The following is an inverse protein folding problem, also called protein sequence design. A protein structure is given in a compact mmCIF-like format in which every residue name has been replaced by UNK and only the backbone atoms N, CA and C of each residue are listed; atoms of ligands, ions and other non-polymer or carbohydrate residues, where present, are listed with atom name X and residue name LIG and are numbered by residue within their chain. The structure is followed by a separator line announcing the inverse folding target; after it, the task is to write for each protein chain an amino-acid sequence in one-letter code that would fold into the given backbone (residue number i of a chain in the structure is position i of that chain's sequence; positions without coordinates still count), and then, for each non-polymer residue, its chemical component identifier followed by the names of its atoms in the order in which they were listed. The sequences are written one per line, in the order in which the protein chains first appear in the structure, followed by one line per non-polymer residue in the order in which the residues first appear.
data_IF_283367702111
#
_entry.id   IF_283367702111
#
_cell.length_a   1.000
_cell.length_b   1.000
_cell.length_c   1.000
_cell.angle_alpha   90.00
_cell.angle_beta   90.00
_cell.angle_gamma   90.00
#
_symmetry.space_group_name_H-M   'P 1'
#
loop_
_entity.id
_entity.type
_entity.pdbx_description
1 polymer ?
#
# COMPACT_ATOMS: atom_id res chain seq x y z
N UNK A 1 -7.16 5.49 -12.66
CA UNK A 1 -6.47 4.61 -11.27
C UNK A 1 -5.73 3.58 -11.76
N UNK A 2 -4.54 3.38 -11.58
CA UNK A 2 -3.75 2.46 -11.68
C UNK A 2 -3.61 1.44 -11.35
N UNK A 3 -2.90 0.67 -12.64
CA UNK A 3 -2.60 -0.90 -11.99
C UNK A 3 -2.29 -1.25 -10.76
N UNK A 4 -1.20 -0.49 -9.96
CA UNK A 4 -0.22 -0.76 -9.16
C UNK A 4 -2.07 -0.81 -7.94
N UNK A 5 -2.37 0.16 -7.45
CA UNK A 5 -3.41 -0.19 -6.61
C UNK A 5 -4.13 -1.38 -6.55
N UNK A 6 -5.11 -2.14 -8.30
CA UNK A 6 -5.52 -2.83 -8.41
C UNK A 6 -4.83 -4.08 -7.47
N UNK A 7 -3.33 -4.06 -8.53
CA UNK A 7 -2.79 -5.45 -7.41
C UNK A 7 -2.55 -5.62 -6.74
N UNK A 8 -2.22 -4.65 -5.77
CA UNK A 8 -2.33 -4.38 -4.37
C UNK A 8 -3.61 -5.04 -3.44
N UNK A 9 -4.46 -4.84 -3.78
CA UNK A 9 -5.83 -4.95 -3.53
C UNK A 9 -5.91 -6.28 -3.98
N UNK A 10 -5.71 -6.61 -4.51
CA UNK A 10 -5.80 -8.39 -5.11
C UNK A 10 -5.10 -9.09 -4.04
N UNK A 11 -4.24 -8.80 -3.06
CA UNK A 11 -3.08 -9.26 -2.61
C UNK A 11 -3.71 -9.57 -0.86
N UNK A 12 -4.67 -8.33 -0.71
CA UNK A 12 -5.40 -8.38 0.46
C UNK A 12 -6.72 -8.87 1.09
N UNK A 13 -6.34 -9.48 2.07
CA UNK A 13 -7.94 -9.84 3.18
C UNK A 13 -8.53 -8.97 3.57
N UNK A 14 -9.67 -9.36 3.45
CA UNK A 14 -11.20 -8.03 4.07
C UNK A 14 -10.81 -7.66 5.29
N UNK A 15 -9.96 -8.22 6.39
CA UNK A 15 -9.92 -7.73 7.61
C UNK A 15 -8.85 -6.66 7.81
N UNK A 16 -8.22 -6.35 6.89
CA UNK A 16 -7.19 -5.47 6.82
C UNK A 16 -7.93 -4.18 5.66
N UNK A 17 -8.94 -4.86 4.80
CA UNK A 17 -9.36 -3.74 3.86
C UNK A 17 -9.27 -1.93 4.50
N UNK A 18 -9.95 -1.73 5.68
CA UNK A 18 -10.56 -0.40 6.10
C UNK A 18 -9.29 0.32 6.19
N UNK A 19 -8.56 -0.49 6.77
CA UNK A 19 -7.02 0.42 7.18
C UNK A 19 -6.43 0.80 5.72
N UNK A 20 -6.02 -0.08 4.92
CA UNK A 20 -5.52 -0.47 3.84
C UNK A 20 -6.27 1.05 2.82
N UNK A 21 -7.29 1.32 2.99
CA UNK A 21 -8.27 2.22 2.62
C UNK A 21 -7.74 3.44 2.88
N UNK A 22 -7.87 3.49 4.55
CA UNK A 22 -7.85 4.35 4.37
C UNK A 22 -5.66 5.50 4.25
N UNK A 23 -5.35 4.29 4.31
CA UNK A 23 -3.95 4.95 3.80
C UNK A 23 -4.01 4.99 2.41
N UNK A 24 -4.41 4.53 1.54
CA UNK A 24 -4.19 5.08 -0.07
C UNK A 24 -5.53 6.12 -0.67
N UNK A 25 -6.21 6.36 0.42
CA UNK A 25 -6.69 7.42 0.11
C UNK A 25 -5.95 8.72 0.80
N UNK A 26 -5.49 8.71 1.77
CA UNK A 26 -4.46 9.51 1.64
C UNK A 26 -3.45 9.83 1.28
N UNK A 27 -2.66 8.94 0.30
CA UNK A 27 -2.02 8.86 -0.32
C UNK A 27 -2.12 9.70 -1.53
N UNK A 28 -3.54 9.37 -1.98
CA UNK A 28 -3.91 9.98 -3.36
C UNK A 28 -3.92 11.48 -3.11
N UNK A 29 -4.32 11.53 -1.78
CA UNK A 29 -4.86 13.10 -1.18
C UNK A 29 -3.18 13.84 -1.43
N UNK A 30 -2.28 13.03 -1.49
CA UNK A 30 -1.23 13.56 -1.62
C UNK A 30 -0.41 13.93 -2.93
N UNK A 31 -1.22 13.00 -4.08
CA UNK A 31 -0.77 12.63 -4.90
C UNK A 31 0.15 11.80 -5.26
N UNK A 32 0.62 10.57 -4.06
CA UNK A 32 1.34 9.77 -4.21
C UNK A 32 0.99 8.23 -4.28
N UNK A 33 -0.27 8.16 -4.68
CA UNK A 33 -0.37 7.04 -4.89
C UNK A 33 0.30 5.60 -5.52
N UNK A 34 0.47 6.02 -6.21
CA UNK A 34 1.40 5.11 -7.43
C UNK A 34 2.87 4.90 -6.69
N UNK A 35 3.80 6.04 -6.59
CA UNK A 35 4.79 5.54 -5.24
C UNK A 35 4.53 5.04 -3.92
N UNK A 36 3.36 5.27 -3.27
CA UNK A 36 3.33 4.85 -2.20
C UNK A 36 3.08 2.48 -2.72
N UNK A 37 2.32 2.49 -3.32
CA UNK A 37 1.93 1.26 -3.46
C UNK A 37 3.26 0.49 -4.65
N UNK A 38 3.68 0.98 -5.39
CA UNK A 38 5.08 0.28 -5.53
C UNK A 38 5.99 0.15 -4.87
N UNK A 39 6.25 1.25 -3.92
CA UNK A 39 7.18 0.92 -2.36
C UNK A 39 6.91 -0.35 -1.60
N UNK A 40 4.65 -0.47 -1.18
CA UNK A 40 4.37 -1.29 -0.84
C UNK A 40 4.98 -2.89 -1.29
N UNK A 41 4.39 -2.74 -2.75
CA UNK A 41 4.70 -3.82 -3.55
C UNK A 41 6.00 -4.53 -3.58
N UNK A 42 7.20 -3.39 -3.80
CA UNK A 42 8.25 -3.67 -3.50
C UNK A 42 9.10 -4.69 -2.08
N UNK A 43 8.39 -4.22 -0.76
CA UNK A 43 8.59 -4.43 0.32
C UNK A 43 7.73 -6.06 0.63
N UNK A 44 6.90 -6.03 0.00
CA UNK A 44 6.63 -7.45 0.08
C UNK A 44 7.33 -8.33 -0.50
N UNK A 45 7.78 -8.01 -1.94
CA UNK A 45 8.66 -8.86 -2.89
C UNK A 45 9.74 -8.92 -1.45
N UNK A 46 10.18 -8.12 -1.46
CA UNK A 46 11.73 -8.32 -0.48
C UNK A 46 11.60 -9.24 0.65
N UNK A 47 10.52 -8.95 1.96
CA UNK A 47 10.16 -9.44 2.95
C UNK A 47 8.74 -10.47 2.87
N UNK A 48 9.00 -11.38 1.93
CA UNK A 48 7.62 -12.15 1.66
C UNK A 48 6.51 -12.31 3.22
N UNK A 49 7.28 -12.65 4.10
CA UNK A 49 6.71 -12.74 5.45
C UNK A 49 5.47 -12.09 5.51
N UNK A 50 5.64 -9.98 5.32
CA UNK A 50 5.27 -9.32 5.70
C UNK A 50 3.94 -9.29 5.34
N UNK A 51 2.42 -8.85 5.83
CA UNK A 51 1.71 -8.58 5.58
C UNK A 51 1.46 -7.22 4.78
N UNK A 52 0.17 -7.11 4.02
CA UNK A 52 0.43 -6.07 3.19
C UNK A 52 -0.14 -4.94 3.60
N UNK A 53 -0.56 -4.71 4.71
CA UNK A 53 -1.00 -3.43 5.75
C UNK A 53 0.35 -3.48 6.39
N UNK A 54 1.01 -3.64 6.85
CA UNK A 54 2.22 -3.14 7.34
C UNK A 54 3.52 -3.35 6.58
N UNK A 55 3.59 -4.05 5.25
CA UNK A 55 4.15 -3.06 3.54
C UNK A 55 4.22 -1.72 3.13
N UNK A 56 2.44 -1.01 3.16
CA UNK A 56 1.79 -0.23 3.16
C UNK A 56 2.43 0.62 4.57
N UNK A 57 1.81 0.34 5.77
CA UNK A 57 2.51 1.08 6.60
C UNK A 57 3.92 2.25 6.56
N UNK A 58 4.94 0.73 6.11
CA UNK A 58 6.20 0.90 6.02
C UNK A 58 6.42 2.17 4.56
N UNK A 59 5.82 1.91 3.54
CA UNK A 59 5.69 2.73 2.44
C UNK A 59 5.12 4.17 2.53
N UNK A 60 4.46 4.51 3.15
CA UNK A 60 3.63 5.66 4.17
C UNK A 60 4.32 6.62 4.85
N UNK A 61 5.45 5.57 5.78
CA UNK A 61 6.30 6.42 6.50
C UNK A 61 7.56 6.72 5.32
N UNK A 62 7.99 5.74 4.34
CA UNK A 62 8.55 6.39 3.52
C UNK A 62 8.71 7.79 2.45
N UNK A 63 7.43 7.95 2.48
CA UNK A 63 6.70 8.71 1.52
C UNK A 63 6.54 10.06 2.66
N UNK A 64 6.44 9.72 3.92
CA UNK A 64 6.05 11.18 4.66
C UNK A 64 4.68 11.39 4.81
N UNK A 65 3.79 10.30 4.59
CA UNK A 65 2.43 10.70 4.67
C UNK A 65 2.22 10.49 5.87
#
# INVERSE_FOLDING_TARGET
MNKQRKEFLEKVNSEQMFEIVQILDRAEQFGLTTEVVYTALKEMKLHPDSSPLLALQIAAEDWDI
#
